data_IF_345569156441
#
_entry.id   IF_345569156441
#
_cell.length_a   1.000
_cell.length_b   1.000
_cell.length_c   1.000
_cell.angle_alpha   90.00
_cell.angle_beta   90.00
_cell.angle_gamma   90.00
#
_symmetry.space_group_name_H-M   'P 1'
#
loop_
_entity.id
_entity.type
_entity.pdbx_description
1 polymer ?
#
# COMPACT_ATOMS: atom_id res chain seq x y z
N UNK A 1 49.12 -47.85 -30.28
CA UNK A 1 47.91 -48.04 -29.69
C UNK A 1 48.21 -46.25 -28.76
N UNK A 2 46.98 -45.94 -29.17
CA UNK A 2 46.45 -44.40 -29.29
C UNK A 2 45.67 -43.75 -28.05
N UNK A 3 46.26 -42.94 -27.47
CA UNK A 3 45.40 -42.91 -25.86
C UNK A 3 44.05 -41.90 -26.59
N UNK A 4 43.34 -42.09 -26.44
CA UNK A 4 42.03 -40.95 -26.49
C UNK A 4 42.06 -39.90 -25.17
N UNK A 5 42.22 -38.56 -25.48
CA UNK A 5 42.61 -37.74 -24.30
C UNK A 5 40.42 -37.23 -23.96
N UNK A 6 39.91 -37.42 -23.32
CA UNK A 6 38.62 -37.39 -22.81
C UNK A 6 38.23 -35.79 -22.27
N UNK A 7 37.69 -34.70 -22.89
CA UNK A 7 37.24 -33.73 -22.77
C UNK A 7 36.13 -33.64 -21.26
N UNK A 8 36.65 -32.67 -20.18
CA UNK A 8 35.64 -32.67 -19.04
C UNK A 8 33.87 -32.56 -19.58
N UNK A 9 33.32 -33.31 -19.32
CA UNK A 9 31.88 -33.17 -19.03
C UNK A 9 31.33 -31.28 -18.62
N UNK A 10 30.71 -30.64 -19.87
CA UNK A 10 30.04 -29.50 -18.65
C UNK A 10 29.01 -29.69 -18.42
N UNK A 11 28.70 -29.45 -17.33
CA UNK A 11 27.49 -29.77 -16.28
C UNK A 11 26.37 -28.61 -16.57
N UNK A 12 25.39 -28.77 -16.91
CA UNK A 12 24.78 -27.59 -16.91
C UNK A 12 23.98 -26.93 -16.23
N UNK A 13 24.70 -25.51 -16.22
CA UNK A 13 24.29 -24.83 -15.48
C UNK A 13 22.87 -24.08 -15.33
N UNK A 14 22.80 -24.55 -14.06
CA UNK A 14 21.12 -24.22 -13.70
C UNK A 14 20.61 -22.82 -13.92
N UNK A 15 19.58 -22.62 -14.73
CA UNK A 15 18.61 -21.45 -15.32
C UNK A 15 18.15 -20.91 -13.91
N UNK A 16 18.75 -20.15 -13.16
CA UNK A 16 17.73 -19.65 -12.07
C UNK A 16 16.70 -18.79 -12.63
N UNK A 17 15.58 -19.11 -12.39
CA UNK A 17 14.37 -18.59 -13.22
C UNK A 17 14.88 -16.58 -12.91
N UNK A 18 15.08 -15.92 -13.88
CA UNK A 18 14.84 -14.62 -13.89
C UNK A 18 14.12 -14.14 -12.72
N UNK A 19 12.68 -14.11 -12.86
CA UNK A 19 11.69 -13.32 -12.38
C UNK A 19 10.95 -13.94 -10.59
N UNK A 20 12.18 -14.56 -10.50
CA UNK A 20 11.95 -15.08 -9.01
C UNK A 20 12.30 -13.93 -7.69
N UNK A 21 13.65 -13.56 -8.50
CA UNK A 21 14.56 -12.41 -7.85
C UNK A 21 13.93 -11.21 -7.53
N UNK A 22 13.71 -10.95 -8.50
CA UNK A 22 12.78 -9.56 -9.04
C UNK A 22 11.40 -9.52 -8.28
N UNK A 23 10.88 -10.31 -8.03
CA UNK A 23 9.51 -10.02 -7.06
C UNK A 23 9.72 -10.03 -5.75
N UNK A 24 10.68 -11.41 -5.38
CA UNK A 24 10.93 -11.07 -3.79
C UNK A 24 11.77 -9.86 -3.22
N UNK A 25 12.86 -9.20 -4.00
CA UNK A 25 12.80 -7.90 -3.55
C UNK A 25 11.88 -6.86 -3.84
N UNK A 26 11.58 -6.84 -4.77
CA UNK A 26 10.34 -5.66 -4.80
C UNK A 26 8.88 -5.68 -4.12
N UNK A 27 8.43 -6.75 -3.71
CA UNK A 27 7.25 -7.24 -2.90
C UNK A 27 8.20 -7.14 -0.85
N UNK A 28 9.49 -7.87 -1.05
CA UNK A 28 9.99 -6.98 0.61
C UNK A 28 10.05 -5.38 0.85
N UNK A 29 10.72 -4.91 -0.38
CA UNK A 29 11.26 -3.72 0.04
C UNK A 29 9.90 -2.71 -0.03
N UNK A 30 8.72 -3.07 -1.06
CA UNK A 30 7.70 -2.74 -0.56
C UNK A 30 7.11 -2.40 0.47
N UNK A 31 7.02 -3.69 1.32
CA UNK A 31 6.55 -4.09 2.46
C UNK A 31 6.94 -3.02 3.56
N UNK A 32 8.16 -3.09 3.36
CA UNK A 32 9.51 -2.12 4.66
C UNK A 32 9.27 -0.62 4.33
N UNK A 33 8.76 -0.08 3.22
CA UNK A 33 8.26 1.25 2.54
C UNK A 33 7.13 1.39 3.79
N UNK A 34 6.16 0.45 3.11
CA UNK A 34 4.81 1.05 3.39
C UNK A 34 4.57 0.91 5.02
N UNK A 35 5.39 -0.03 5.61
CA UNK A 35 5.39 -0.12 7.07
C UNK A 35 6.70 0.66 7.66
N UNK A 36 6.92 1.60 7.10
CA UNK A 36 7.98 2.83 7.63
C UNK A 36 9.39 2.01 8.24
N UNK A 37 9.85 0.50 8.28
CA UNK A 37 11.24 -0.09 8.26
C UNK A 37 11.65 0.73 7.78
N UNK A 38 11.71 0.53 6.96
CA UNK A 38 12.44 1.70 5.69
C UNK A 38 12.00 3.21 5.65
N UNK A 39 12.66 4.08 6.27
CA UNK A 39 11.93 5.25 6.59
C UNK A 39 12.14 6.65 5.84
N UNK A 40 10.69 7.37 5.26
CA UNK A 40 10.65 8.40 4.12
C UNK A 40 12.45 8.60 4.49
N UNK A 41 12.77 9.40 2.63
CA UNK A 41 14.01 9.97 2.90
C UNK A 41 15.27 8.87 3.07
N UNK A 42 15.18 8.09 3.70
CA UNK A 42 16.50 7.13 3.73
C UNK A 42 17.32 7.10 2.34
N UNK A 43 18.46 6.99 2.22
CA UNK A 43 19.28 5.99 0.79
C UNK A 43 18.94 4.99 0.79
N UNK A 44 18.46 4.44 -0.17
CA UNK A 44 18.61 2.98 -0.89
C UNK A 44 20.03 2.67 -1.52
N UNK A 45 20.72 1.64 -0.72
CA UNK A 45 22.30 1.49 -1.86
C UNK A 45 21.58 0.00 -2.07
N UNK A 46 22.16 -0.03 -3.60
CA UNK A 46 22.05 -1.20 -4.78
C UNK A 46 23.06 -2.32 -3.89
N UNK A 47 24.10 -2.58 -3.74
CA UNK A 47 25.02 -2.68 -3.52
C UNK A 47 25.12 -3.80 -2.07
N UNK A 48 24.13 -3.02 -0.63
CA UNK A 48 24.09 -3.75 -0.03
C UNK A 48 23.00 -5.33 0.12
N UNK A 49 21.24 -3.92 -0.64
CA UNK A 49 20.44 -5.08 -1.26
C UNK A 49 20.89 -5.93 -2.05
N UNK A 50 22.20 -6.05 -2.71
CA UNK A 50 22.90 -7.02 -3.83
C UNK A 50 23.44 -8.20 -2.82
N UNK A 51 24.02 -7.64 -1.53
CA UNK A 51 24.75 -8.45 -0.93
C UNK A 51 23.73 -9.14 0.55
N UNK A 52 22.58 -8.62 0.93
CA UNK A 52 21.35 -9.11 1.54
C UNK A 52 20.41 -9.99 0.94
N UNK A 53 20.43 -10.02 -0.73
CA UNK A 53 19.13 -10.53 -1.21
C UNK A 53 20.13 -12.29 -1.91
N UNK A 54 21.47 -11.87 -2.04
CA UNK A 54 22.33 -12.85 -2.51
C UNK A 54 21.93 -12.68 -4.04
N UNK A 55 22.16 -11.75 -4.46
CA UNK A 55 21.71 -11.66 -5.97
C UNK A 55 22.26 -10.28 -6.83
N UNK A 56 22.83 -10.38 -8.26
CA UNK A 56 23.34 -9.41 -8.94
C UNK A 56 22.25 -8.11 -8.91
N UNK A 57 23.36 -6.72 -9.22
CA UNK A 57 22.43 -5.62 -9.07
C UNK A 57 21.19 -5.05 -9.92
N UNK A 58 21.20 -6.15 -11.00
CA UNK A 58 20.32 -6.04 -12.45
C UNK A 58 18.81 -6.40 -11.89
N UNK A 59 18.45 -7.37 -10.81
CA UNK A 59 17.39 -7.60 -10.77
C UNK A 59 16.77 -6.70 -9.09
N UNK A 60 17.47 -6.12 -8.35
CA UNK A 60 17.36 -4.91 -7.92
C UNK A 60 16.83 -3.37 -7.92
N UNK A 61 17.63 -3.53 -9.48
CA UNK A 61 17.30 -1.86 -10.31
C UNK A 61 16.18 -2.20 -10.70
N UNK A 62 15.61 -3.39 -11.76
CA UNK A 62 14.40 -3.85 -11.84
C UNK A 62 12.95 -3.61 -10.71
N UNK A 63 13.53 -3.94 -9.75
CA UNK A 63 12.37 -4.13 -8.62
C UNK A 63 12.05 -2.30 -8.19
N UNK A 64 13.79 -1.80 -8.23
CA UNK A 64 13.77 -0.48 -7.79
C UNK A 64 12.79 0.55 -8.96
N UNK A 65 13.57 0.45 -9.80
CA UNK A 65 12.37 0.85 -10.94
C UNK A 65 11.02 0.51 -11.15
N UNK A 66 10.42 -0.31 -10.54
CA UNK A 66 9.02 -0.66 -10.35
C UNK A 66 8.26 0.39 -9.56
N UNK A 67 9.12 0.43 -8.13
CA UNK A 67 8.81 1.03 -6.64
C UNK A 67 8.96 2.62 -7.25
N UNK A 68 9.62 2.86 -8.11
CA UNK A 68 9.71 4.45 -8.16
C UNK A 68 8.28 4.56 -9.36
N UNK A 69 7.61 3.70 -10.15
CA UNK A 69 6.54 3.74 -10.97
C UNK A 69 5.45 3.61 -10.00
N UNK A 70 5.23 3.82 -9.01
CA UNK A 70 4.71 3.57 -7.78
C UNK A 70 4.82 4.90 -6.90
N UNK A 71 5.48 5.68 -6.88
CA UNK A 71 5.87 6.60 -6.14
C UNK A 71 6.67 6.18 -4.48
N UNK A 72 6.70 5.11 -4.35
CA UNK A 72 7.04 4.69 -3.36
C UNK A 72 8.75 4.67 -3.01
N UNK A 73 10.39 4.96 -4.13
CA UNK A 73 11.38 5.06 -4.73
C UNK A 73 11.42 6.48 -4.94
N UNK A 74 12.40 7.70 -5.37
CA UNK A 74 12.63 8.29 -5.95
C UNK A 74 14.51 8.44 -6.18
N UNK A 75 14.74 8.88 -7.56
CA UNK A 75 16.29 8.70 -7.89
C UNK A 75 16.22 10.19 -7.97
N UNK A 76 17.46 11.00 -7.54
CA UNK A 76 17.92 12.27 -6.75
C UNK A 76 18.38 12.68 -8.08
N UNK A 77 18.87 13.73 -8.33
CA UNK A 77 19.75 14.06 -9.46
C UNK A 77 21.36 13.61 -9.49
N UNK A 78 21.90 13.46 -8.18
CA UNK A 78 23.06 12.90 -8.40
C UNK A 78 23.19 11.35 -8.22
N UNK A 79 22.18 10.63 -8.85
CA UNK A 79 21.62 9.50 -9.11
C UNK A 79 21.74 8.70 -7.66
N UNK A 80 21.47 8.85 -6.84
CA UNK A 80 21.22 8.64 -5.34
C UNK A 80 19.31 8.08 -5.62
N UNK A 81 18.98 6.58 -4.98
CA UNK A 81 17.94 5.98 -4.46
C UNK A 81 17.96 6.48 -3.25
N UNK A 82 16.40 7.16 -2.76
CA UNK A 82 16.07 7.37 -1.52
C UNK A 82 14.41 6.45 -1.63
N UNK A 83 13.96 6.36 -0.49
CA UNK A 83 12.49 5.80 -0.50
C UNK A 83 11.78 7.36 -0.25
N UNK A 84 10.65 7.43 -0.89
CA UNK A 84 10.28 8.35 -1.19
C UNK A 84 9.73 9.39 0.00
N UNK A 85 9.81 10.86 0.22
CA UNK A 85 9.47 11.60 1.54
C UNK A 85 7.63 11.35 1.12
N UNK A 86 7.68 11.20 2.51
CA UNK A 86 5.91 11.86 2.68
C UNK A 86 5.86 13.27 2.47
N UNK A 87 5.14 13.85 1.12
CA UNK A 87 4.77 14.72 0.36
C UNK A 87 4.02 16.16 1.71
N UNK A 88 3.92 16.33 3.07
CA UNK A 88 3.68 16.96 4.09
C UNK A 88 3.53 18.17 3.70
N UNK A 89 3.59 19.21 2.85
CA UNK A 89 2.89 20.95 1.95
C UNK A 89 1.99 20.44 1.27
N UNK A 90 1.91 19.18 0.88
CA UNK A 90 0.74 18.87 -0.33
C UNK A 90 -0.54 17.79 0.31
N UNK A 91 -0.22 17.35 1.35
CA UNK A 91 -1.13 16.46 2.34
C UNK A 91 -2.67 16.99 2.05
N UNK A 92 -3.19 18.06 2.31
CA UNK A 92 -4.26 18.88 1.48
C UNK A 92 -5.16 18.22 0.57
N UNK A 93 -3.99 18.22 -0.80
CA UNK A 93 -4.80 18.18 -1.85
C UNK A 93 -4.56 16.78 -2.05
N UNK A 94 -3.61 15.93 -1.16
CA UNK A 94 -3.65 14.47 -1.34
C UNK A 94 -5.28 14.05 -0.51
N UNK A 95 -5.81 14.51 0.49
CA UNK A 95 -6.79 14.29 1.40
C UNK A 95 -8.13 14.35 0.40
N UNK A 96 -7.78 15.49 -0.19
CA UNK A 96 -9.25 16.30 -1.23
C UNK A 96 -9.27 15.02 -2.18
N UNK A 97 -8.24 14.48 -2.72
CA UNK A 97 -8.53 13.47 -3.71
C UNK A 97 -9.12 12.14 -3.15
N UNK A 98 -8.15 11.86 -1.84
CA UNK A 98 -8.93 10.71 -1.60
C UNK A 98 -10.28 10.73 -0.99
N UNK A 99 -10.33 11.95 0.10
CA UNK A 99 -12.03 11.51 -0.26
C UNK A 99 -13.00 12.09 -1.16
N UNK A 100 -12.50 12.53 -2.27
CA UNK A 100 -13.54 12.55 -3.70
C UNK A 100 -13.68 10.70 -4.13
N UNK A 101 -12.39 10.20 -3.42
CA UNK A 101 -12.39 8.69 -4.63
C UNK A 101 -12.75 7.79 -3.60
N UNK A 102 -12.88 8.02 -2.36
CA UNK A 102 -13.77 7.03 -1.21
C UNK A 102 -15.14 6.94 -2.00
N UNK A 103 -15.68 8.02 -2.23
CA UNK A 103 -17.24 8.53 -2.08
C UNK A 103 -17.53 8.17 -4.05
N UNK A 104 -16.85 8.05 -4.48
CA UNK A 104 -17.30 7.55 -6.05
C UNK A 104 -17.31 6.26 -6.35
N UNK A 105 -16.01 5.44 -5.82
CA UNK A 105 -15.92 4.38 -5.70
C UNK A 105 -16.86 3.71 -4.83
N UNK A 106 -17.45 4.13 -3.81
CA UNK A 106 -18.35 3.68 -2.67
C UNK A 106 -19.58 3.81 -3.57
N UNK A 107 -20.29 4.86 -4.06
CA UNK A 107 -20.92 5.08 -5.08
C UNK A 107 -21.31 4.27 -6.00
N UNK A 108 -20.29 4.10 -7.01
CA UNK A 108 -20.23 3.26 -8.30
C UNK A 108 -20.38 1.57 -7.72
N UNK A 109 -19.39 1.63 -6.80
CA UNK A 109 -20.22 -0.07 -6.38
C UNK A 109 -21.24 -0.56 -5.53
N UNK A 110 -22.21 0.11 -4.95
CA UNK A 110 -23.35 0.73 -4.64
C UNK A 110 -23.94 0.44 -5.93
N UNK A 111 -23.73 1.23 -6.76
CA UNK A 111 -24.32 1.04 -8.48
C UNK A 111 -24.54 -0.29 -8.80
N UNK A 112 -23.09 -0.79 -9.42
CA UNK A 112 -23.08 -1.37 -10.15
C UNK A 112 -22.41 -2.78 -9.68
N UNK A 113 -22.12 -3.25 -8.67
CA UNK A 113 -21.59 -4.77 -7.84
C UNK A 113 -22.44 -5.77 -8.32
N UNK A 114 -21.93 -6.86 -8.41
CA UNK A 114 -22.18 -8.30 -8.18
C UNK A 114 -22.62 -9.01 -7.50
N UNK A 115 -23.18 -10.51 -7.04
CA UNK A 115 -22.89 -10.59 -6.10
C UNK A 115 -21.63 -11.37 -6.05
N UNK A 116 -20.71 -11.74 -6.54
CA UNK A 116 -19.66 -12.53 -6.00
C UNK A 116 -18.96 -11.01 -5.60
N UNK A 117 -18.87 -9.53 -6.36
CA UNK A 117 -18.21 -8.79 -5.42
C UNK A 117 -18.40 -8.71 -3.81
N UNK A 118 -19.77 -8.95 -3.90
CA UNK A 118 -20.31 -8.68 -2.16
C UNK A 118 -19.53 -9.95 -1.19
N UNK A 119 -19.53 -10.93 -2.16
CA UNK A 119 -18.19 -12.48 -1.26
C UNK A 119 -16.93 -12.07 -0.76
N UNK A 120 -16.51 -11.03 -2.05
CA UNK A 120 -14.77 -10.99 -1.90
C UNK A 120 -14.80 -9.62 -0.74
N UNK A 121 -15.48 -8.31 -1.08
CA UNK A 121 -15.92 -7.53 0.02
C UNK A 121 -16.02 -8.02 1.48
N UNK A 122 -16.98 -8.91 1.80
CA UNK A 122 -17.13 -9.53 3.09
C UNK A 122 -16.49 -10.07 3.24
N UNK A 123 -15.50 -11.19 2.58
CA UNK A 123 -14.48 -12.02 3.15
C UNK A 123 -13.62 -11.23 3.93
N UNK A 124 -13.30 -9.96 3.38
CA UNK A 124 -12.25 -8.92 3.42
C UNK A 124 -12.39 -8.06 4.82
N UNK A 125 -13.59 -7.49 4.99
CA UNK A 125 -14.18 -7.00 6.40
C UNK A 125 -14.21 -8.42 7.35
N UNK A 126 -14.16 -9.35 7.16
CA UNK A 126 -14.05 -10.37 7.96
C UNK A 126 -12.81 -10.68 8.52
N UNK A 127 -11.94 -10.62 7.44
CA UNK A 127 -10.48 -10.24 7.26
C UNK A 127 -10.22 -9.03 8.71
N UNK A 128 -10.46 -7.75 8.20
CA UNK A 128 -10.03 -6.17 8.73
C UNK A 128 -10.77 -7.11 10.35
N UNK A 129 -11.67 -7.55 10.75
CA UNK A 129 -12.16 -7.42 11.94
C UNK A 129 -11.51 -8.50 12.90
N UNK A 130 -10.75 -9.71 12.43
CA UNK A 130 -10.01 -10.29 12.99
C UNK A 130 -8.49 -9.73 12.95
N UNK A 131 -7.92 -9.13 11.94
CA UNK A 131 -6.72 -8.01 12.59
C UNK A 131 -6.97 -7.38 13.46
N UNK A 132 -7.61 -6.54 13.66
CA UNK A 132 -8.34 -5.53 14.84
C UNK A 132 -8.20 -6.43 16.12
N UNK A 133 -9.36 -7.62 16.09
CA UNK A 133 -8.91 -8.04 17.28
C UNK A 133 -8.00 -9.10 18.11
N UNK A 134 -7.30 -9.32 16.90
CA UNK A 134 -5.31 -9.89 16.96
C UNK A 134 -4.48 -8.51 17.80
N UNK A 135 -4.68 -7.25 17.24
CA UNK A 135 -4.03 -6.45 17.66
C UNK A 135 -3.11 -6.12 16.27
N UNK A 136 -3.18 -6.51 15.10
CA UNK A 136 -2.14 -6.60 14.57
C UNK A 136 -2.47 -5.68 13.33
N UNK A 137 -1.63 -4.73 13.07
CA UNK A 137 -1.69 -3.17 12.85
C UNK A 137 -1.22 -3.29 11.77
N UNK A 138 -0.07 -4.55 11.26
CA UNK A 138 0.03 -4.14 9.43
C UNK A 138 -0.94 -5.03 9.02
N UNK A 139 -1.43 -6.34 8.95
CA UNK A 139 -2.26 -7.24 8.59
C UNK A 139 -3.49 -5.89 8.46
N UNK A 140 -4.16 -5.24 9.47
CA UNK A 140 -5.14 -3.80 9.86
C UNK A 140 -5.17 -3.29 8.54
N UNK A 141 -3.90 -2.50 8.30
CA UNK A 141 -3.92 -1.48 7.24
C UNK A 141 -3.41 -2.09 6.26
N UNK A 142 -3.01 -3.11 5.86
CA UNK A 142 -3.21 -4.24 4.48
C UNK A 142 -4.58 -4.52 3.98
N UNK A 143 -5.69 -5.19 5.07
CA UNK A 143 -6.91 -5.65 4.75
C UNK A 143 -7.49 -4.46 4.62
N UNK A 144 -7.98 -2.94 5.39
CA UNK A 144 -8.38 -2.27 5.17
C UNK A 144 -8.30 -2.01 3.78
N UNK A 145 -6.84 -1.55 3.43
CA UNK A 145 -6.37 -1.02 1.62
C UNK A 145 -7.20 -1.77 0.54
N UNK A 146 -7.41 -3.12 0.75
CA UNK A 146 -7.86 -4.02 0.16
C UNK A 146 -9.19 -4.44 0.32
N UNK A 147 -9.89 -3.72 1.00
CA UNK A 147 -11.18 -3.77 1.62
C UNK A 147 -11.53 -2.51 0.61
N UNK A 148 -11.19 -1.68 0.28
CA UNK A 148 -11.46 -0.50 -0.30
C UNK A 148 -11.20 -0.53 -1.66
N UNK A 149 -10.47 -1.68 -1.89
CA UNK A 149 -9.54 -1.49 -3.12
C UNK A 149 -11.00 -2.46 -4.05
N UNK A 150 -11.34 -3.78 -3.52
CA UNK A 150 -12.10 -4.46 -3.93
C UNK A 150 -13.57 -3.62 -4.17
N UNK A 151 -14.24 -2.57 -2.93
CA UNK A 151 -15.14 -1.66 -2.73
C UNK A 151 -15.14 -1.38 -4.98
N UNK A 152 -14.08 -0.48 -5.03
CA UNK A 152 -13.52 0.52 -6.25
C UNK A 152 -13.81 -0.74 -7.19
N UNK A 153 -13.40 -2.03 -7.23
CA UNK A 153 -13.49 -2.56 -8.66
C UNK A 153 -15.16 -2.91 -8.76
N UNK A 154 -15.32 -3.32 -7.96
CA UNK A 154 -16.84 -3.06 -7.53
C UNK A 154 -17.57 -2.46 -8.59
N UNK A 155 -17.19 -0.89 -8.84
CA UNK A 155 -17.78 -0.21 -9.28
C UNK A 155 -17.62 0.58 -10.56
N UNK A 156 -17.16 -0.71 -11.09
CA UNK A 156 -16.88 -1.82 -12.50
C UNK A 156 -15.77 -0.11 -12.86
N UNK A 157 -15.16 0.47 -12.91
CA UNK A 157 -14.34 1.47 -13.45
C UNK A 157 -12.80 1.09 -13.52
N UNK A 158 -12.32 1.05 -14.23
CA UNK A 158 -10.77 0.66 -13.85
C UNK A 158 -10.04 1.74 -13.79
N UNK A 159 -10.53 3.07 -14.25
CA UNK A 159 -9.20 3.94 -14.40
C UNK A 159 -9.62 4.67 -12.68
N UNK A 160 -10.99 4.97 -11.95
CA UNK A 160 -11.34 5.15 -10.34
C UNK A 160 -10.73 3.96 -9.84
N UNK A 161 -10.65 2.81 -9.90
CA UNK A 161 -9.85 1.81 -9.30
C UNK A 161 -8.41 1.54 -9.11
N UNK A 162 -8.01 1.83 -10.39
CA UNK A 162 -6.74 2.25 -10.38
C UNK A 162 -6.02 4.01 -9.26
N UNK A 163 -6.66 4.35 -9.90
CA UNK A 163 -6.46 5.81 -9.20
C UNK A 163 -6.60 5.96 -7.41
N UNK A 164 -7.67 5.05 -6.77
CA UNK A 164 -7.82 4.70 -5.49
C UNK A 164 -7.08 4.18 -5.18
N UNK A 165 -6.51 2.66 -5.50
CA UNK A 165 -5.25 2.00 -5.30
C UNK A 165 -4.50 2.45 -5.04
N UNK A 166 -3.81 3.74 -5.98
CA UNK A 166 -2.33 4.38 -5.49
C UNK A 166 -2.64 5.35 -4.58
N UNK A 167 -3.81 5.89 -4.35
CA UNK A 167 -4.18 7.03 -2.97
C UNK A 167 -3.96 5.98 -1.61
N UNK A 168 -4.68 4.85 -2.07
CA UNK A 168 -4.70 3.76 -0.95
C UNK A 168 -3.52 3.22 -0.43
N UNK A 169 -2.68 3.06 -1.83
CA UNK A 169 -0.80 2.71 -1.30
C UNK A 169 -0.18 3.78 -0.41
N UNK A 170 -0.23 5.09 -1.01
CA UNK A 170 0.46 6.19 -0.18
C UNK A 170 -0.27 6.61 1.14
N UNK A 171 -1.76 6.39 1.19
CA UNK A 171 -2.46 6.46 2.84
C UNK A 171 -2.03 5.90 3.80
N UNK A 172 -1.37 4.23 3.24
CA UNK A 172 -0.72 3.56 4.03
C UNK A 172 0.09 3.59 5.25
N UNK A 173 0.94 4.30 4.40
CA UNK A 173 2.34 5.25 5.62
C UNK A 173 1.50 6.03 6.55
N UNK A 174 1.21 6.61 5.47
CA UNK A 174 0.08 7.92 6.90
C UNK A 174 -0.49 7.38 7.82
N UNK A 175 -1.48 6.28 7.88
CA UNK A 175 -2.26 4.91 8.49
C UNK A 175 -1.02 4.73 9.32
N UNK A 176 0.16 4.10 9.06
CA UNK A 176 1.31 3.49 9.94
C UNK A 176 1.67 4.80 11.16
N UNK A 177 1.86 5.85 10.29
CA UNK A 177 2.15 6.77 11.32
C UNK A 177 1.08 7.05 12.39
N UNK A 178 0.04 7.32 11.90
CA UNK A 178 -0.83 7.64 12.45
C UNK A 178 -1.01 6.44 13.70
N UNK A 179 -1.03 5.08 13.51
CA UNK A 179 -1.08 4.52 14.38
C UNK A 179 -0.43 4.13 15.33
N UNK A 180 1.59 4.13 14.99
CA UNK A 180 2.06 4.29 16.02
C UNK A 180 2.31 5.51 16.80
N UNK A 181 1.46 6.44 16.45
CA UNK A 181 1.79 7.15 17.77
C UNK A 181 0.66 7.75 18.88
N UNK A 182 -0.13 6.43 18.88
CA UNK A 182 -1.59 5.51 19.69
C UNK A 182 -0.70 4.27 20.53
N UNK A 183 0.51 3.74 19.91
CA UNK A 183 1.10 2.19 20.57
C UNK A 183 -0.16 1.57 19.71
N UNK A 184 -0.35 1.63 18.62
CA UNK A 184 -1.04 0.69 18.06
C UNK A 184 -1.95 0.49 18.41
N UNK A 185 -2.67 1.15 19.04
CA UNK A 185 -4.47 1.06 19.72
C UNK A 185 -4.94 1.23 18.48
N UNK A 186 -6.06 0.21 18.08
CA UNK A 186 -6.70 0.41 17.17
C UNK A 186 -8.10 0.81 17.63
N UNK A 187 -8.88 2.25 17.03
CA UNK A 187 -9.88 2.63 16.91
C UNK A 187 -10.94 1.75 16.33
N UNK A 188 -11.92 0.80 17.15
CA UNK A 188 -12.96 -0.37 16.86
C UNK A 188 -14.14 0.17 16.35
N UNK A 189 -14.25 2.08 16.27
CA UNK A 189 -14.75 2.81 15.27
C UNK A 189 -14.87 1.97 13.81
N UNK A 190 -13.85 2.05 13.19
CA UNK A 190 -13.66 2.04 11.41
C UNK A 190 -14.26 0.75 11.38
N UNK A 191 -14.42 -0.17 12.12
CA UNK A 191 -15.43 -2.02 12.48
C UNK A 191 -16.69 -1.91 11.41
N UNK A 192 -17.25 -0.70 13.06
CA UNK A 192 -18.64 -0.35 12.74
C UNK A 192 -19.06 0.65 11.16
N UNK A 193 -18.16 1.47 10.85
CA UNK A 193 -18.45 2.44 9.15
C UNK A 193 -18.10 1.47 8.42
N UNK A 194 -17.34 0.32 8.07
CA UNK A 194 -17.11 -0.44 7.23
C UNK A 194 -18.56 -1.49 6.99
N UNK A 195 -18.84 -2.01 8.41
CA UNK A 195 -20.27 -2.61 7.89
C UNK A 195 -21.39 -2.01 7.32
N UNK A 196 -21.76 -0.44 7.78
CA UNK A 196 -22.66 0.07 7.36
C UNK A 196 -22.66 0.29 5.91
N UNK A 197 -21.25 0.98 5.80
CA UNK A 197 -20.97 1.02 4.39
C UNK A 197 -20.72 -0.03 3.48
N UNK A 198 -20.93 -1.36 3.72
CA UNK A 198 -20.92 -2.58 2.96
C UNK A 198 -22.39 -2.89 2.87
N UNK A 199 -23.36 -2.82 3.97
CA UNK A 199 -24.93 -2.65 4.02
C UNK A 199 -25.21 -1.90 3.28
N UNK A 200 -25.22 -0.39 2.55
CA UNK A 200 -25.52 0.77 1.79
C UNK A 200 -25.14 -0.42 0.44
N UNK A 201 -24.35 -0.56 0.23
CA UNK A 201 -23.50 -0.97 -0.71
C UNK A 201 -24.25 -2.34 -0.93
N UNK A 202 -24.46 -3.46 -0.39
CA UNK A 202 -25.55 -4.60 -0.38
C UNK A 202 -26.90 -4.33 -0.56
N UNK A 203 -27.46 -2.68 -0.28
CA UNK A 203 -28.89 -2.26 -0.93
C UNK A 203 -28.78 -1.70 -1.77
N UNK A 204 -27.74 -1.31 -2.59
CA UNK A 204 -27.67 -0.61 -3.59
C UNK A 204 -28.29 0.98 -3.57
N UNK A 205 -28.24 1.49 -2.31
CA UNK A 205 -28.30 2.88 -1.57
C UNK A 205 -27.46 3.68 -2.06
N UNK A 206 -27.14 3.98 -3.70
CA UNK A 206 -26.31 4.89 -3.72
C UNK A 206 -25.71 6.07 -3.11
N UNK A 207 -26.76 6.95 -2.49
CA UNK A 207 -26.99 8.09 -1.92
C UNK A 207 -26.48 8.16 -0.42
N UNK A 208 -27.05 6.50 0.05
CA UNK A 208 -26.48 6.01 1.20
C UNK A 208 -24.98 6.01 1.45
N UNK A 209 -24.23 5.20 0.44
CA UNK A 209 -22.93 4.81 0.03
C UNK A 209 -21.81 6.05 0.43
N UNK A 210 -22.52 7.02 -0.88
CA UNK A 210 -22.14 8.29 -1.01
C UNK A 210 -21.66 9.19 0.46
N UNK A 211 -22.73 9.31 1.28
CA UNK A 211 -22.86 9.78 2.35
C UNK A 211 -22.04 9.14 3.49
N UNK A 212 -22.12 7.73 3.39
CA UNK A 212 -21.09 7.11 4.73
C UNK A 212 -19.46 6.97 3.85
N UNK A 213 -19.00 6.93 2.47
CA UNK A 213 -18.15 7.04 2.55
C UNK A 213 -17.53 8.76 2.63
N UNK A 214 -18.14 9.95 2.53
CA UNK A 214 -17.41 11.13 3.00
C UNK A 214 -17.84 11.02 4.70
N UNK A 215 -18.51 10.88 5.23
CA UNK A 215 -18.34 10.43 6.68
C UNK A 215 -16.84 10.24 7.14
N UNK A 216 -16.86 8.92 6.21
CA UNK A 216 -15.24 7.74 6.89
C UNK A 216 -14.70 8.23 6.57
N UNK A 217 -14.18 8.71 5.36
CA UNK A 217 -12.90 9.54 4.94
C UNK A 217 -12.71 11.25 5.30
N UNK A 218 -13.29 11.45 5.44
CA UNK A 218 -13.44 12.99 6.85
C UNK A 218 -13.13 12.62 8.01
N UNK A 219 -13.44 11.28 8.53
CA UNK A 219 -13.12 10.61 10.29
C UNK A 219 -11.71 10.71 10.17
N UNK A 220 -11.17 9.63 8.92
CA UNK A 220 -9.95 9.46 8.47
C UNK A 220 -8.83 10.76 8.83
N UNK A 221 -9.19 11.59 8.02
CA UNK A 221 -8.67 12.70 7.43
C UNK A 221 -8.36 13.67 8.93
N UNK A 222 -9.47 13.88 9.61
CA UNK A 222 -9.46 14.58 10.80
C UNK A 222 -8.70 14.32 12.05
N UNK A 223 -8.51 12.79 11.83
CA UNK A 223 -7.33 11.89 12.95
C UNK A 223 -5.94 11.80 12.35
N UNK A 224 -5.59 11.83 11.29
CA UNK A 224 -4.54 11.76 10.85
C UNK A 224 -3.59 13.38 10.73
N UNK A 225 -4.69 14.14 10.52
CA UNK A 225 -4.49 15.78 10.92
C UNK A 225 -4.17 16.02 12.55
N UNK A 226 -4.85 15.17 13.21
CA UNK A 226 -4.35 16.00 14.88
C UNK A 226 -3.49 14.63 14.97
N UNK A 227 -2.92 13.93 14.73
CA UNK A 227 -2.07 12.97 14.79
C UNK A 227 -1.00 13.79 14.44
N UNK A 228 -0.58 14.04 12.92
CA UNK A 228 0.57 15.05 12.77
C UNK A 228 0.69 16.24 13.61
N UNK A 229 -0.02 16.85 14.01
CA UNK A 229 -0.29 18.54 14.79
C UNK A 229 0.44 18.03 16.35
N UNK A 230 -0.15 17.15 16.63
CA UNK A 230 0.08 16.09 17.96
C UNK A 230 1.88 15.90 18.25
N UNK A 231 2.21 15.31 16.66
CA UNK A 231 4.02 15.11 16.73
C UNK A 231 4.74 15.51 17.03
N UNK A 232 5.49 16.55 17.79
CA UNK A 232 6.64 17.39 17.67
C UNK A 232 7.68 17.32 16.69
N UNK A 233 8.00 16.18 16.53
CA UNK A 233 9.33 15.70 15.53
C UNK A 233 8.70 15.78 13.93
N UNK A 234 7.28 15.47 13.64
CA UNK A 234 6.69 15.82 12.45
C UNK A 234 6.65 17.57 12.06
N UNK A 235 6.63 18.42 13.27
CA UNK A 235 6.61 19.67 13.14
C UNK A 235 8.06 20.41 12.87
N UNK A 236 8.53 19.58 13.70
CA UNK A 236 10.20 19.91 13.45
C UNK A 236 11.14 19.76 12.15
N UNK A 237 10.19 18.78 11.45
CA UNK A 237 10.90 18.84 10.03
C UNK A 237 10.24 19.29 8.72
N UNK A 238 9.09 20.24 9.30
CA UNK A 238 8.35 21.06 8.64
C UNK A 238 9.09 22.24 8.41
N UNK A 239 9.29 23.12 9.68
CA UNK A 239 10.08 24.17 10.24
C UNK A 239 11.04 24.53 9.18
N UNK A 240 11.94 23.86 8.56
CA UNK A 240 13.18 23.82 8.32
C UNK A 240 12.89 23.57 6.43
#
# INVERSE_FOLDING_TARGET
MSVEEQAPDHLPGTKRKRGKGVGAVYDTLKHEILDLTLAPGSPIDEVKLSERFGISRTPIREALVKLAGEGLVVTLPNRFTIVAPIDFPNLSQFFDALSLMYRVTTRLAAANRTSADLVRIRALQDGYTRAVEAMDVHEMIEVNRNFHAEIARAGNNRYYAELFERLLDEGRRLLRLYYSSYNDKLPRIYLQEHEVMLAAIEQQDVEAADRIAQAHAEQIVRQIQASIAADHRINATISL
#
